data_IF_235993452423
#
_entry.id   IF_235993452423
#
_cell.length_a   1.000
_cell.length_b   1.000
_cell.length_c   1.000
_cell.angle_alpha   90.00
_cell.angle_beta   90.00
_cell.angle_gamma   90.00
#
_symmetry.space_group_name_H-M   'P 1'
#
loop_
_entity.id
_entity.type
_entity.pdbx_description
1 polymer ?
#
# COMPACT_ATOMS: atom_id res chain seq x y z
N UNK A 1 8.48 -9.56 -2.36
CA UNK A 1 9.47 -9.16 -3.53
C UNK A 1 9.97 -8.02 -3.06
N UNK A 2 11.16 -7.46 -2.61
CA UNK A 2 10.92 -5.56 -2.16
C UNK A 2 11.52 -4.98 -3.54
N UNK A 3 11.02 -3.49 -3.53
CA UNK A 3 11.88 -2.47 -5.00
C UNK A 3 13.02 -2.24 -4.17
N UNK A 4 14.06 -2.69 -5.04
CA UNK A 4 15.36 -2.05 -4.51
C UNK A 4 15.53 -0.80 -5.28
N UNK A 5 14.62 -0.11 -6.16
CA UNK A 5 14.45 1.18 -6.74
C UNK A 5 14.53 2.11 -5.74
N UNK A 6 13.43 1.47 -4.95
CA UNK A 6 13.41 3.14 -3.14
C UNK A 6 14.35 3.59 -3.02
N UNK A 7 15.52 2.19 -2.61
CA UNK A 7 16.71 2.87 -1.69
C UNK A 7 17.27 3.92 -2.49
N UNK A 8 17.17 3.54 -3.93
CA UNK A 8 17.94 4.93 -4.26
C UNK A 8 17.19 6.10 -5.06
N UNK A 9 16.03 6.22 -4.72
CA UNK A 9 15.07 7.08 -5.16
C UNK A 9 13.47 7.63 -4.12
N UNK A 10 14.20 7.40 -2.76
CA UNK A 10 12.82 7.21 -1.91
C UNK A 10 11.53 8.12 -2.21
N UNK A 11 12.03 9.55 -2.76
CA UNK A 11 10.91 10.59 -3.13
C UNK A 11 10.32 9.94 -4.04
N UNK A 12 10.27 9.09 -4.93
CA UNK A 12 9.20 8.06 -5.35
C UNK A 12 7.81 8.14 -4.77
N UNK A 13 8.08 7.29 -3.74
CA UNK A 13 6.61 6.99 -2.60
C UNK A 13 5.86 8.25 -2.47
N UNK A 14 6.42 9.66 -2.87
CA UNK A 14 5.25 10.85 -2.30
C UNK A 14 4.49 11.14 -4.01
N UNK A 15 5.13 11.14 -5.09
CA UNK A 15 5.49 11.40 -6.20
C UNK A 15 4.44 10.42 -6.76
N UNK A 16 4.25 8.91 -6.71
CA UNK A 16 3.45 8.15 -7.24
C UNK A 16 3.29 7.14 -6.28
N UNK A 17 2.53 7.15 -5.51
CA UNK A 17 2.27 6.28 -4.14
C UNK A 17 1.86 5.49 -4.27
N UNK A 18 0.92 4.88 -5.56
CA UNK A 18 -0.09 3.95 -5.79
C UNK A 18 0.59 3.33 -7.03
N UNK A 19 1.21 4.23 -7.88
CA UNK A 19 2.06 3.74 -9.36
C UNK A 19 3.35 2.90 -8.70
N UNK A 20 4.31 3.58 -9.03
CA UNK A 20 6.22 2.86 -8.57
C UNK A 20 6.01 3.43 -7.56
N UNK A 21 5.50 3.90 -6.41
CA UNK A 21 5.91 4.05 -5.60
C UNK A 21 5.92 2.83 -3.99
N UNK A 22 5.33 1.46 -4.94
CA UNK A 22 5.40 0.54 -3.90
C UNK A 22 6.18 -0.24 -3.50
N UNK A 23 5.96 -0.49 -1.77
CA UNK A 23 7.26 -1.18 -1.55
C UNK A 23 7.47 -2.77 -2.00
N UNK A 24 6.62 -3.32 -1.32
CA UNK A 24 6.83 -4.72 -1.85
C UNK A 24 5.32 -5.59 -2.28
N UNK A 25 5.95 -6.68 -3.00
CA UNK A 25 4.61 -7.50 -3.56
C UNK A 25 4.91 -8.55 -2.84
N UNK A 26 3.52 -9.05 -1.98
CA UNK A 26 3.40 -10.18 -1.28
C UNK A 26 2.80 -11.48 -1.68
N UNK A 27 3.03 -12.73 -1.36
CA UNK A 27 2.28 -13.46 -1.82
C UNK A 27 1.57 -14.22 -0.81
N UNK A 28 -0.12 -13.54 -1.03
CA UNK A 28 -1.33 -14.44 -0.01
C UNK A 28 -1.51 -15.76 -0.15
N UNK A 29 -1.50 -16.31 0.76
CA UNK A 29 -1.67 -17.68 0.80
C UNK A 29 -3.17 -18.08 1.67
N UNK A 30 -3.58 -17.48 2.19
CA UNK A 30 -5.49 -17.29 2.32
C UNK A 30 -5.99 -16.02 2.51
N UNK A 31 -7.00 -16.22 1.46
CA UNK A 31 -7.83 -15.17 0.74
C UNK A 31 -8.01 -14.25 1.99
N UNK A 32 -8.56 -15.30 2.92
CA UNK A 32 -9.07 -14.61 4.56
C UNK A 32 -9.05 -13.69 5.34
N UNK A 33 -7.46 -13.59 4.56
CA UNK A 33 -6.77 -12.69 5.48
C UNK A 33 -6.98 -10.87 4.50
N UNK A 34 -7.75 -10.92 3.78
CA UNK A 34 -8.36 -9.64 3.18
C UNK A 34 -9.40 -9.39 3.96
N UNK A 35 -10.38 -10.15 4.25
CA UNK A 35 -11.50 -9.78 5.16
C UNK A 35 -11.51 -8.37 6.15
N UNK A 36 -9.88 -8.98 6.75
CA UNK A 36 -9.98 -7.90 7.81
C UNK A 36 -9.40 -6.62 7.25
N UNK A 37 -8.84 -6.08 6.12
CA UNK A 37 -8.66 -5.07 5.67
C UNK A 37 -10.02 -3.90 5.20
N UNK A 38 -9.41 -2.63 5.61
CA UNK A 38 -10.69 -1.53 5.34
C UNK A 38 -10.73 -1.49 3.37
N UNK A 39 -11.83 -1.53 3.02
CA UNK A 39 -11.86 -0.97 1.44
C UNK A 39 -11.66 0.57 1.31
N UNK A 40 -11.92 0.69 0.31
CA UNK A 40 -11.27 2.21 0.22
C UNK A 40 -12.71 3.38 0.93
N UNK A 41 -14.14 2.84 0.67
CA UNK A 41 -14.98 3.25 1.43
C UNK A 41 -14.72 3.72 3.23
N UNK A 42 -14.23 2.67 3.43
CA UNK A 42 -14.34 2.57 4.82
C UNK A 42 -12.74 3.20 5.52
N UNK A 43 -12.03 3.26 4.60
CA UNK A 43 -10.87 4.42 4.62
C UNK A 43 -10.89 5.59 4.63
N UNK A 44 -11.83 5.87 3.85
CA UNK A 44 -11.93 7.38 3.35
C UNK A 44 -12.66 8.29 4.31
N UNK A 45 -14.15 7.19 5.26
CA UNK A 45 -14.76 7.60 6.58
C UNK A 45 -14.11 7.86 7.85
N UNK A 46 -12.88 6.67 7.54
CA UNK A 46 -11.57 6.69 8.57
C UNK A 46 -11.14 8.16 8.55
N UNK A 47 -10.56 8.60 7.52
CA UNK A 47 -9.35 10.06 7.44
C UNK A 47 -10.25 11.01 8.06
N UNK A 48 -12.15 11.12 7.69
CA UNK A 48 -12.61 11.87 8.50
C UNK A 48 -12.81 11.83 10.28
N UNK A 49 -12.29 10.82 10.79
CA UNK A 49 -12.34 10.87 12.23
C UNK A 49 -10.79 11.23 13.19
N UNK A 50 -9.92 11.69 11.94
CA UNK A 50 -8.65 12.61 12.14
C UNK A 50 -8.26 13.98 12.37
#
# INVERSE_FOLDING_TARGET
>A
HQRVQLAGAPETVNADPEGEGWFAKIRIKDAGQLDALMDQAAYDEYLTTL
#
